data_IF_680095038926
#
_entry.id   IF_680095038926
#
_cell.length_a   1.000
_cell.length_b   1.000
_cell.length_c   1.000
_cell.angle_alpha   90.00
_cell.angle_beta   90.00
_cell.angle_gamma   90.00
#
_symmetry.space_group_name_H-M   'P 1'
#
loop_
_entity.id
_entity.type
_entity.pdbx_description
1 polymer ?
#
# COMPACT_ATOMS: atom_id res chain seq x y z
N UNK A 1 42.21 -36.26 21.50
CA UNK A 1 41.86 -34.25 21.03
C UNK A 1 40.77 -34.03 20.01
N UNK A 2 41.27 -35.14 18.38
CA UNK A 2 40.99 -34.58 17.28
C UNK A 2 39.02 -34.83 17.36
N UNK A 3 38.73 -36.14 17.85
CA UNK A 3 37.31 -36.68 17.86
C UNK A 3 36.05 -35.47 18.60
N UNK A 4 36.66 -34.73 19.67
CA UNK A 4 36.15 -33.95 20.14
C UNK A 4 35.07 -32.84 19.69
N UNK A 5 36.79 -32.10 19.00
CA UNK A 5 36.74 -31.39 17.87
C UNK A 5 35.66 -31.13 16.71
N UNK A 6 34.94 -32.33 16.38
CA UNK A 6 34.54 -32.88 15.36
C UNK A 6 33.19 -32.90 15.88
N UNK A 7 33.08 -33.52 17.09
CA UNK A 7 31.52 -33.29 17.86
C UNK A 7 30.83 -32.26 17.89
N UNK A 8 31.73 -31.05 18.65
CA UNK A 8 31.75 -29.70 18.90
C UNK A 8 31.08 -29.04 17.34
N UNK A 9 31.96 -28.96 16.32
CA UNK A 9 31.43 -28.84 14.92
C UNK A 9 30.76 -29.57 14.65
N UNK A 10 29.97 -30.61 14.88
CA UNK A 10 28.84 -30.94 14.31
C UNK A 10 27.37 -30.46 14.86
N UNK A 11 28.02 -30.27 16.51
CA UNK A 11 26.51 -29.62 16.91
C UNK A 11 26.57 -28.55 16.91
N UNK A 12 27.50 -27.62 16.74
CA UNK A 12 27.20 -26.08 16.37
C UNK A 12 26.33 -26.29 14.72
N UNK A 13 27.20 -27.02 13.82
CA UNK A 13 26.49 -26.96 12.35
C UNK A 13 25.18 -27.41 12.80
N UNK A 14 24.47 -28.16 13.39
CA UNK A 14 23.10 -28.75 13.73
C UNK A 14 22.65 -27.12 14.59
N UNK A 15 22.94 -26.52 15.30
CA UNK A 15 22.12 -25.78 16.11
C UNK A 15 21.98 -24.38 15.15
N UNK A 16 22.85 -24.05 14.14
CA UNK A 16 22.75 -23.19 13.46
C UNK A 16 21.61 -23.28 12.08
N UNK A 17 21.78 -24.72 11.86
CA UNK A 17 20.58 -24.99 10.77
C UNK A 17 19.36 -25.36 12.00
N UNK A 18 19.34 -25.42 13.00
CA UNK A 18 17.92 -25.69 13.95
C UNK A 18 17.44 -23.59 13.85
N UNK A 19 18.22 -23.08 14.05
CA UNK A 19 18.08 -21.73 14.20
C UNK A 19 17.55 -21.19 12.82
N UNK A 20 18.41 -21.49 11.79
CA UNK A 20 17.82 -21.45 10.50
C UNK A 20 17.02 -21.74 9.82
N UNK A 21 16.01 -22.85 10.69
CA UNK A 21 14.84 -23.34 10.18
C UNK A 21 13.67 -22.86 11.30
N UNK A 22 14.07 -22.35 12.25
CA UNK A 22 13.27 -21.38 13.02
C UNK A 22 12.07 -20.52 12.79
N UNK A 23 10.91 -21.17 12.46
CA UNK A 23 10.06 -19.49 12.13
C UNK A 23 10.50 -18.46 12.41
N UNK A 24 11.00 -17.43 11.85
CA UNK A 24 11.10 -16.24 12.05
C UNK A 24 9.37 -15.60 12.75
N UNK A 25 9.06 -15.55 13.62
CA UNK A 25 7.73 -14.60 13.95
C UNK A 25 7.60 -13.60 12.74
N UNK A 26 6.39 -13.59 11.94
CA UNK A 26 5.61 -12.53 11.01
C UNK A 26 6.30 -11.67 12.14
N UNK A 27 7.07 -10.41 11.52
CA UNK A 27 6.38 -9.48 12.73
C UNK A 27 5.41 -8.81 11.69
N UNK A 28 4.07 -8.75 12.85
CA UNK A 28 3.23 -7.97 11.96
C UNK A 28 3.66 -6.87 12.28
N UNK A 29 3.07 -6.24 10.87
CA UNK A 29 3.30 -4.56 10.83
C UNK A 29 2.43 -3.82 12.13
N UNK A 30 3.17 -3.60 12.54
CA UNK A 30 1.76 -2.29 13.55
C UNK A 30 0.99 -1.47 13.00
N UNK A 31 0.06 -1.30 12.96
CA UNK A 31 -0.94 -0.77 12.54
C UNK A 31 -0.63 0.70 12.97
N UNK A 32 -0.34 1.48 11.76
CA UNK A 32 -0.12 2.68 12.12
C UNK A 32 -1.36 3.55 12.74
N UNK A 33 -2.18 3.43 12.25
CA UNK A 33 -3.85 3.80 11.70
C UNK A 33 -4.91 3.02 11.48
N UNK A 34 -6.41 3.32 12.08
CA UNK A 34 -6.94 2.09 11.56
C UNK A 34 -8.20 2.96 11.32
N UNK A 35 -8.94 2.45 10.03
CA UNK A 35 -10.02 3.24 9.57
C UNK A 35 -11.45 2.18 10.37
N UNK A 36 -12.22 3.12 11.52
CA UNK A 36 -12.72 2.66 12.00
C UNK A 36 -14.58 2.63 11.21
N UNK A 37 -14.41 3.17 10.37
CA UNK A 37 -15.77 3.01 9.17
C UNK A 37 -14.98 3.59 7.81
N UNK A 38 -15.66 3.14 6.64
CA UNK A 38 -15.10 3.66 5.64
C UNK A 38 -16.64 3.45 4.70
N UNK A 39 -17.49 4.29 4.57
CA UNK A 39 -18.69 4.12 3.56
C UNK A 39 -18.48 5.17 2.15
N UNK A 40 -18.60 4.27 1.30
CA UNK A 40 -18.40 4.56 -0.49
C UNK A 40 -20.32 4.57 -0.95
N UNK A 41 -20.32 5.56 -1.32
CA UNK A 41 -22.05 5.93 -1.97
C UNK A 41 -22.00 6.49 -3.76
N UNK A 42 -22.14 5.79 -4.57
CA UNK A 42 -22.01 5.13 -5.93
C UNK A 42 -23.37 5.57 -6.99
N UNK A 43 -23.23 6.27 -7.56
CA UNK A 43 -24.54 6.66 -8.58
C UNK A 43 -24.02 6.63 -9.85
N UNK A 44 -24.23 5.86 -10.42
CA UNK A 44 -24.30 6.05 -12.32
C UNK A 44 -25.06 7.24 -12.72
N UNK A 45 -23.98 8.11 -13.70
CA UNK A 45 -24.96 9.44 -14.51
C UNK A 45 -25.43 8.50 -15.68
N UNK A 46 -26.42 8.94 -15.86
CA UNK A 46 -27.30 8.09 -16.87
C UNK A 46 -27.05 8.75 -18.32
N UNK A 47 -26.35 10.39 -18.54
CA UNK A 47 -26.03 11.02 -19.65
C UNK A 47 -24.39 10.79 -20.56
N UNK A 48 -23.55 10.26 -19.36
CA UNK A 48 -22.00 9.49 -19.65
C UNK A 48 -21.80 8.54 -19.50
N UNK A 49 -22.67 7.71 -18.33
CA UNK A 49 -22.08 6.53 -17.89
C UNK A 49 -21.04 6.93 -16.51
N UNK A 50 -20.74 8.10 -16.31
CA UNK A 50 -19.64 8.07 -15.43
C UNK A 50 -20.27 7.75 -14.01
N UNK A 51 -19.19 7.77 -12.74
CA UNK A 51 -19.82 7.50 -11.45
C UNK A 51 -19.56 8.68 -10.70
N UNK A 52 -20.72 9.13 -10.16
CA UNK A 52 -20.46 9.72 -9.31
C UNK A 52 -20.43 9.32 -7.66
N UNK A 53 -19.61 9.66 -7.29
CA UNK A 53 -18.61 8.70 -5.88
C UNK A 53 -18.66 10.01 -4.91
N UNK A 54 -19.40 9.56 -3.24
CA UNK A 54 -18.94 10.16 -2.63
C UNK A 54 -18.66 9.28 -1.20
N UNK A 55 -17.21 9.79 -1.02
CA UNK A 55 -16.78 8.62 0.47
C UNK A 55 -16.80 9.33 1.55
N UNK A 56 -17.26 8.69 2.87
CA UNK A 56 -16.85 9.06 4.18
C UNK A 56 -15.77 8.17 5.10
N UNK A 57 -15.09 8.80 5.44
CA UNK A 57 -13.96 7.82 6.38
C UNK A 57 -14.36 8.49 7.87
N UNK A 58 -13.93 7.72 8.87
CA UNK A 58 -14.22 7.57 10.06
C UNK A 58 -12.34 7.03 10.10
N UNK A 59 -11.62 7.69 10.69
CA UNK A 59 -9.93 7.44 11.04
C UNK A 59 -9.46 7.85 12.45
N UNK A 60 -8.68 7.04 13.02
CA UNK A 60 -8.22 6.68 13.83
C UNK A 60 -6.49 6.97 14.05
N UNK A 61 -5.92 7.57 14.66
CA UNK A 61 -4.52 7.67 14.57
C UNK A 61 -4.37 7.01 15.79
N UNK A 62 -3.27 6.07 15.38
CA UNK A 62 -2.83 4.53 16.53
C UNK A 62 -1.44 4.98 17.12
N UNK A 63 -0.85 5.46 16.07
CA UNK A 63 0.97 5.61 16.51
C UNK A 63 1.63 6.53 15.39
N UNK A 64 2.68 7.04 15.54
CA UNK A 64 3.16 8.13 14.48
C UNK A 64 2.73 8.95 14.15
N UNK A 65 1.63 9.65 14.71
CA UNK A 65 1.26 10.72 14.40
C UNK A 65 2.44 11.60 14.61
N UNK A 66 2.17 12.92 14.12
CA UNK A 66 0.58 13.38 13.81
C UNK A 66 0.35 13.51 11.78
N UNK A 67 -1.00 13.10 11.67
CA UNK A 67 -1.67 12.66 9.98
C UNK A 67 -1.72 13.89 10.19
N UNK A 68 -1.03 14.75 8.73
CA UNK A 68 -1.88 16.10 8.15
C UNK A 68 -2.45 15.62 6.98
N UNK A 69 -2.60 14.46 5.96
CA UNK A 69 -2.61 13.78 5.11
C UNK A 69 -3.21 12.37 4.83
N UNK A 70 -3.87 12.06 4.09
CA UNK A 70 -4.39 10.45 3.76
C UNK A 70 -4.21 10.18 1.95
N UNK A 71 -4.20 9.33 1.73
CA UNK A 71 -3.66 8.46 0.24
C UNK A 71 -5.13 7.18 -0.05
N UNK A 72 -5.88 7.67 -0.35
CA UNK A 72 -7.20 6.84 -1.01
C UNK A 72 -7.17 6.38 -2.66
N UNK A 73 -6.65 5.05 -2.72
CA UNK A 73 -6.82 4.46 -4.22
C UNK A 73 -8.17 4.90 -4.65
N UNK A 74 -7.95 5.14 -5.86
CA UNK A 74 -8.91 5.40 -6.84
C UNK A 74 -8.70 4.44 -8.07
N UNK A 75 -10.00 3.62 -8.81
CA UNK A 75 -10.20 2.79 -9.50
C UNK A 75 -9.31 2.82 -11.11
N UNK A 76 -9.04 4.36 -11.77
CA UNK A 76 -8.41 4.87 -12.68
C UNK A 76 -8.55 6.69 -12.51
N UNK A 77 -7.43 6.67 -13.65
CA UNK A 77 -6.71 8.55 -13.60
C UNK A 77 -7.82 9.33 -14.10
N UNK A 78 -8.74 9.16 -14.82
CA UNK A 78 -9.56 9.77 -15.40
C UNK A 78 -11.07 10.34 -14.40
N UNK A 79 -10.43 11.11 -13.72
CA UNK A 79 -11.20 12.01 -12.74
C UNK A 79 -12.19 13.32 -12.87
N UNK A 80 -12.77 14.09 -12.50
CA UNK A 80 -13.48 15.19 -12.01
C UNK A 80 -14.08 15.96 -11.22
N UNK A 81 -14.30 17.29 -11.00
CA UNK A 81 -15.31 17.77 -9.87
C UNK A 81 -14.75 17.31 -8.17
N UNK A 82 -13.54 17.26 -7.96
CA UNK A 82 -13.06 16.64 -6.98
C UNK A 82 -13.66 17.76 -5.94
N UNK A 83 -14.53 17.73 -4.82
CA UNK A 83 -15.06 17.72 -3.73
C UNK A 83 -15.10 17.86 -2.62
N UNK A 84 -14.11 18.40 -1.10
CA UNK A 84 -14.14 18.47 -0.30
C UNK A 84 -15.79 18.75 0.44
N UNK A 85 -16.63 17.52 1.11
CA UNK A 85 -17.18 17.77 2.06
C UNK A 85 -17.70 18.25 3.06
N UNK A 86 -16.31 18.11 3.78
CA UNK A 86 -16.59 18.62 5.22
C UNK A 86 -15.45 19.45 5.13
N UNK A 87 -15.37 20.52 6.26
CA UNK A 87 -14.92 21.67 7.25
C UNK A 87 -12.92 21.57 7.27
N UNK A 88 -12.66 20.20 7.80
CA UNK A 88 -11.70 19.70 8.21
C UNK A 88 -10.72 19.51 6.48
N UNK A 89 -10.99 19.45 5.78
CA UNK A 89 -10.38 19.51 4.21
C UNK A 89 -10.00 20.51 3.71
N UNK A 90 -8.69 21.05 3.70
CA UNK A 90 -8.30 21.81 3.41
C UNK A 90 -7.54 22.06 1.37
N UNK A 91 -7.51 20.83 1.52
CA UNK A 91 -7.44 20.27 -0.40
C UNK A 91 -7.55 19.29 -0.84
N UNK A 92 -8.02 18.96 -2.03
CA UNK A 92 -7.62 17.88 -2.33
C UNK A 92 -6.72 17.68 -3.78
N UNK A 93 -5.98 16.60 -3.59
CA UNK A 93 -4.97 16.37 -4.49
C UNK A 93 -5.06 14.65 -5.40
N UNK A 94 -4.77 14.99 -6.72
CA UNK A 94 -5.34 13.86 -7.16
C UNK A 94 -3.66 13.34 -8.22
N UNK A 95 -3.30 12.20 -8.48
CA UNK A 95 -2.81 11.62 -9.28
C UNK A 95 -3.20 10.49 -10.03
N UNK A 96 -2.34 10.07 -10.99
CA UNK A 96 -3.17 8.40 -11.64
C UNK A 96 -3.56 7.41 -10.87
N UNK A 97 -3.63 7.45 -9.55
CA UNK A 97 -3.80 6.37 -8.11
C UNK A 97 -4.29 6.30 -7.47
N UNK A 98 -4.22 7.97 -7.08
CA UNK A 98 -4.70 7.57 -5.50
C UNK A 98 -5.30 9.37 -5.59
N UNK A 99 -6.18 9.55 -4.54
CA UNK A 99 -6.68 10.96 -4.22
C UNK A 99 -5.83 11.55 -2.64
N UNK A 100 -5.11 12.12 -2.92
CA UNK A 100 -4.84 12.99 -1.34
C UNK A 100 -5.28 13.98 -0.80
N UNK A 101 -6.08 13.51 0.65
CA UNK A 101 -6.50 14.43 1.37
C UNK A 101 -6.03 15.06 1.97
N UNK A 102 -5.60 16.47 1.51
CA UNK A 102 -4.81 17.36 3.39
C UNK A 102 -5.89 17.77 3.67
N UNK A 103 -5.68 18.14 5.50
CA UNK A 103 -6.44 18.40 6.33
C UNK A 103 -5.89 19.65 6.85
N UNK A 104 -6.90 20.32 7.35
CA UNK A 104 -6.88 21.75 8.19
C UNK A 104 -5.55 22.06 9.07
N UNK A 105 -5.54 20.91 10.14
CA UNK A 105 -4.62 20.41 11.23
C UNK A 105 -4.30 19.38 10.92
N UNK A 106 -3.19 19.03 12.07
CA UNK A 106 -2.77 17.51 12.24
C UNK A 106 -3.36 16.59 13.36
N UNK A 107 -3.58 15.96 13.08
CA UNK A 107 -4.51 14.73 14.27
C UNK A 107 -3.25 14.08 14.68
N UNK A 108 -3.23 13.92 16.35
CA UNK A 108 -2.66 13.05 16.82
C UNK A 108 -2.55 11.72 17.20
N UNK A 109 -1.49 10.90 17.76
CA UNK A 109 -2.03 9.46 18.42
C UNK A 109 -2.71 9.42 19.27
N UNK A 110 -3.99 8.76 19.21
CA UNK A 110 -5.10 8.23 19.91
C UNK A 110 -6.26 9.33 19.33
N UNK A 111 -5.96 10.65 18.76
CA UNK A 111 -7.41 11.22 18.26
C UNK A 111 -8.08 10.27 16.89
N UNK A 112 -9.53 10.65 16.86
CA UNK A 112 -10.35 9.88 15.82
C UNK A 112 -10.86 10.99 15.00
N UNK A 113 -11.39 11.17 13.39
CA UNK A 113 -11.48 12.05 12.94
C UNK A 113 -12.33 11.59 11.66
N UNK A 114 -13.37 12.64 11.03
CA UNK A 114 -13.90 12.08 10.17
C UNK A 114 -13.85 13.25 9.21
N UNK A 115 -13.85 12.40 8.05
CA UNK A 115 -13.81 13.56 6.87
C UNK A 115 -14.93 12.97 5.40
N UNK A 116 -15.45 13.35 4.33
CA UNK A 116 -15.87 13.17 3.55
C UNK A 116 -15.52 14.34 2.22
N UNK A 117 -15.76 13.86 0.78
CA UNK A 117 -15.22 14.12 -0.07
C UNK A 117 -16.27 13.27 -1.79
N UNK A 118 -15.81 13.89 -2.73
CA UNK A 118 -16.86 13.51 -3.71
C UNK A 118 -16.05 13.83 -4.88
N UNK A 119 -15.95 12.58 -5.92
CA UNK A 119 -15.75 12.74 -7.58
C UNK A 119 -16.60 12.46 -8.33
N UNK A 120 -16.54 12.63 -9.54
CA UNK A 120 -16.37 11.88 -10.82
C UNK A 120 -16.23 11.15 -11.28
N UNK A 121 -15.75 9.77 -11.65
CA UNK A 121 -14.79 8.82 -12.16
C UNK A 121 -15.88 8.73 -13.63
N UNK A 122 -14.64 8.63 -14.26
CA UNK A 122 -15.14 8.10 -15.76
C UNK A 122 -14.26 6.69 -15.73
N UNK A 123 -15.01 6.52 -17.62
CA UNK A 123 -14.10 5.28 -18.02
C UNK A 123 -14.49 3.93 -16.88
N UNK A 124 -15.69 4.05 -16.65
CA UNK A 124 -16.10 2.79 -15.51
C UNK A 124 -17.08 1.95 -16.36
N UNK A 125 -17.64 2.13 -17.25
CA UNK A 125 -18.72 1.31 -18.01
C UNK A 125 -17.99 0.19 -18.50
N UNK A 126 -18.63 -0.85 -19.22
CA UNK A 126 -18.39 -1.60 -20.39
C UNK A 126 -19.42 -1.90 -21.17
N UNK A 127 -19.53 -1.98 -22.63
CA UNK A 127 -20.93 -2.29 -23.47
C UNK A 127 -20.88 -3.11 -23.67
N UNK A 128 -22.09 -4.48 -23.78
CA UNK A 128 -22.08 -5.85 -24.57
C UNK A 128 -23.47 -5.84 -24.77
N UNK A 129 -23.22 -5.02 -26.58
CA UNK A 129 -24.55 -5.12 -27.27
C UNK A 129 -25.49 -3.48 -26.55
N UNK A 130 -26.70 -3.94 -25.93
CA UNK A 130 -27.74 -2.95 -25.38
C UNK A 130 -27.27 -2.70 -24.20
N UNK A 131 -26.34 -3.84 -23.60
CA UNK A 131 -26.17 -3.96 -22.22
C UNK A 131 -25.27 -3.16 -21.79
N UNK A 132 -25.52 -2.28 -19.86
CA UNK A 132 -24.60 -1.59 -19.39
C UNK A 132 -23.76 -2.05 -18.81
N UNK A 133 -22.62 -2.23 -18.40
CA UNK A 133 -22.03 -2.90 -17.25
C UNK A 133 -20.97 -2.00 -16.24
N UNK A 134 -21.00 -2.05 -15.06
CA UNK A 134 -19.99 -1.64 -14.21
C UNK A 134 -19.70 -2.66 -13.25
N UNK A 135 -18.60 -2.40 -13.03
CA UNK A 135 -17.11 -3.30 -12.33
C UNK A 135 -16.55 -2.74 -11.47
N UNK A 136 -17.41 -2.65 -10.34
CA UNK A 136 -16.68 -1.25 -9.02
C UNK A 136 -15.71 -1.90 -7.66
N UNK A 137 -14.43 -1.66 -7.81
CA UNK A 137 -13.52 -1.79 -6.77
C UNK A 137 -13.70 -0.57 -5.95
N UNK A 138 -13.84 0.24 -4.71
CA UNK A 138 -13.68 0.98 -4.07
C UNK A 138 -12.25 1.54 -3.90
N UNK A 139 -11.53 2.14 -3.09
CA UNK A 139 -10.35 1.89 -2.46
C UNK A 139 -9.91 1.32 -1.54
N UNK A 140 -9.05 0.76 -1.70
CA UNK A 140 -8.09 -0.14 -0.09
C UNK A 140 -7.35 0.49 0.44
N UNK A 141 -6.64 -0.11 1.65
CA UNK A 141 -5.83 0.23 2.34
C UNK A 141 -4.80 -0.80 2.46
N UNK A 142 -3.60 -0.67 2.00
CA UNK A 142 -2.26 -1.61 2.25
C UNK A 142 -1.68 -1.89 3.79
N UNK A 143 -1.58 -0.24 3.99
CA UNK A 143 -1.29 -0.18 5.57
C UNK A 143 -2.07 0.36 6.98
N UNK A 144 -3.66 0.47 6.63
CA UNK A 144 -4.39 0.24 7.53
C UNK A 144 -5.39 -0.74 7.68
N UNK A 145 -6.47 -1.21 8.50
CA UNK A 145 -7.35 -2.44 8.81
C UNK A 145 -8.78 -1.04 8.97
N UNK A 146 -9.88 -1.20 8.35
CA UNK A 146 -11.10 -1.48 7.71
C UNK A 146 -11.52 -2.19 9.02
N UNK A 147 -12.60 -1.11 10.03
CA UNK A 147 -13.55 -2.25 11.30
C UNK A 147 -15.13 -2.26 10.05
N UNK A 148 -15.40 -1.71 9.78
CA UNK A 148 -16.30 -1.28 8.96
C UNK A 148 -16.36 -0.99 7.47
N UNK A 149 -16.85 -1.78 6.25
CA UNK A 149 -16.89 -0.94 4.87
C UNK A 149 -18.42 -1.48 4.63
N UNK A 150 -18.68 -0.05 4.01
CA UNK A 150 -20.25 -0.02 3.38
C UNK A 150 -19.86 0.31 1.90
N UNK A 151 -20.64 -0.16 0.97
CA UNK A 151 -20.85 0.39 0.02
C UNK A 151 -22.25 0.23 -0.48
N UNK A 152 -22.35 1.38 -1.07
CA UNK A 152 -24.16 1.76 -1.52
C UNK A 152 -23.65 2.21 -3.04
N UNK A 153 -24.49 1.60 -3.71
CA UNK A 153 -24.73 1.58 -5.27
C UNK A 153 -26.44 2.24 -5.58
N UNK A 154 -26.20 2.93 -6.16
CA UNK A 154 -27.54 3.86 -6.31
C UNK A 154 -27.64 3.56 -7.75
N UNK A 155 -28.91 2.69 -7.79
CA UNK A 155 -29.45 2.65 -9.38
C UNK A 155 -30.18 3.99 -9.79
N UNK A 156 -29.91 4.39 -11.18
CA UNK A 156 -30.28 5.27 -11.53
C UNK A 156 -31.70 5.41 -11.74
N UNK A 157 -32.76 6.81 -11.59
CA UNK A 157 -34.07 6.65 -11.77
C UNK A 157 -34.75 6.13 -12.53
N UNK A 158 -35.66 4.91 -12.29
CA UNK A 158 -36.21 4.38 -14.02
C UNK A 158 -35.37 3.17 -13.90
N UNK A 159 -34.16 3.30 -13.80
CA UNK A 159 -33.21 2.00 -14.33
C UNK A 159 -33.10 1.06 -13.56
N UNK A 160 -33.61 -0.32 -13.38
CA UNK A 160 -33.35 -1.53 -12.41
C UNK A 160 -32.20 -2.54 -13.55
N UNK A 161 -30.92 -2.53 -11.97
CA UNK A 161 -29.52 -2.92 -12.01
C UNK A 161 -29.58 -4.06 -11.75
N UNK A 162 -29.40 -5.65 -12.00
CA UNK A 162 -29.01 -6.41 -11.94
C UNK A 162 -27.42 -6.45 -11.20
N UNK A 163 -27.32 -6.45 -9.88
CA UNK A 163 -26.26 -6.43 -8.69
C UNK A 163 -25.82 -7.85 -8.61
N UNK A 164 -24.11 -7.98 -8.14
CA UNK A 164 -23.45 -9.48 -8.10
C UNK A 164 -23.86 -9.78 -6.37
N UNK A 165 -24.77 -8.79 -5.81
CA UNK A 165 -25.52 -8.99 -4.91
C UNK A 165 -26.65 -9.93 -4.80
N UNK A 166 -27.19 -10.35 -6.04
CA UNK A 166 -28.64 -10.96 -6.49
C UNK A 166 -29.54 -10.36 -6.08
N UNK A 167 -29.77 -8.98 -5.73
CA UNK A 167 -31.01 -7.80 -5.80
C UNK A 167 -30.88 -7.40 -7.45
N UNK A 168 -32.59 -7.10 -7.77
CA UNK A 168 -32.24 -6.14 -9.21
C UNK A 168 -33.23 -5.02 -8.72
N UNK A 169 -32.59 -3.56 -9.30
CA UNK A 169 -33.21 -2.35 -8.96
C UNK A 169 -33.26 -1.76 -7.59
N UNK A 170 -33.56 -0.58 -7.06
CA UNK A 170 -32.96 0.36 -6.23
C UNK A 170 -31.55 0.26 -5.65
N UNK A 171 -31.46 0.28 -4.48
CA UNK A 171 -30.15 0.28 -3.60
C UNK A 171 -29.33 -0.98 -3.38
N UNK A 172 -28.27 -1.18 -3.87
CA UNK A 172 -28.03 -2.34 -3.72
C UNK A 172 -26.38 -2.05 -2.55
N UNK A 173 -26.81 -2.70 -1.38
CA UNK A 173 -25.68 -2.27 -0.07
C UNK A 173 -25.27 -3.52 -0.16
N UNK A 174 -23.97 -3.78 -0.20
CA UNK A 174 -23.17 -4.42 0.77
C UNK A 174 -22.20 -4.12 1.68
N UNK A 175 -21.83 -4.57 2.76
CA UNK A 175 -21.20 -4.27 3.79
C UNK A 175 -20.15 -5.58 4.30
N UNK A 176 -18.84 -5.56 4.83
CA UNK A 176 -17.69 -5.96 5.06
C UNK A 176 -17.53 -5.59 6.42
N UNK A 177 -17.33 -6.08 7.28
CA UNK A 177 -16.24 -5.78 8.46
C UNK A 177 -14.64 -6.81 9.22
N UNK A 178 -13.98 -5.92 9.54
CA UNK A 178 -12.85 -6.42 10.28
C UNK A 178 -11.70 -6.83 8.47
N UNK A 179 -12.05 -5.93 7.91
CA UNK A 179 -11.00 -5.81 6.46
C UNK A 179 -9.65 -5.93 6.92
N UNK A 180 -8.60 -7.03 6.27
CA UNK A 180 -7.15 -6.76 6.96
C UNK A 180 -6.60 -5.99 5.54
N UNK A 181 -5.57 -5.76 5.69
CA UNK A 181 -4.74 -5.36 4.63
C UNK A 181 -4.79 -5.77 3.76
N UNK A 182 -4.83 -4.59 2.78
CA UNK A 182 -4.95 -4.75 0.92
C UNK A 182 -6.30 -5.80 0.92
N UNK A 183 -6.96 -6.15 1.30
CA UNK A 183 -8.37 -6.09 1.43
C UNK A 183 -9.49 -5.52 0.38
N UNK A 184 -9.54 -6.01 -0.42
CA UNK A 184 -10.44 -5.27 -1.43
C UNK A 184 -12.18 -5.78 -1.60
N UNK A 185 -13.29 -5.11 -1.88
CA UNK A 185 -14.53 -5.35 -2.05
C UNK A 185 -14.88 -5.20 -3.22
N UNK A 186 -15.64 -5.53 -4.26
CA UNK A 186 -15.66 -5.53 -5.19
C UNK A 186 -17.65 -5.84 -6.11
N UNK A 187 -18.57 -4.76 -6.61
CA UNK A 187 -19.22 -4.88 -6.57
C UNK A 187 -19.20 -4.75 -8.20
N UNK A 188 -20.37 -5.78 -8.87
CA UNK A 188 -21.02 -5.61 -10.35
C UNK A 188 -22.28 -5.75 -10.45
N UNK A 189 -22.40 -4.83 -11.56
CA UNK A 189 -23.99 -4.08 -11.82
C UNK A 189 -24.41 -4.60 -13.56
N UNK A 190 -25.13 -4.87 -14.07
CA UNK A 190 -25.67 -5.06 -15.38
C UNK A 190 -26.69 -4.18 -15.62
N UNK A 191 -27.24 -3.10 -16.63
CA UNK A 191 -28.72 -2.26 -16.87
C UNK A 191 -28.78 -2.96 -18.15
N UNK A 192 -30.06 -3.78 -18.31
CA UNK A 192 -30.62 -3.60 -19.66
C UNK A 192 -31.23 -2.53 -20.31
N UNK A 193 -31.70 -2.08 -20.73
CA UNK A 193 -32.44 -0.62 -21.56
C UNK A 193 -31.88 0.49 -20.57
N UNK A 194 -30.53 0.80 -20.79
CA UNK A 194 -29.79 2.46 -20.32
C UNK A 194 -30.68 3.62 -21.37
N UNK A 195 -30.83 4.58 -20.28
CA UNK A 195 -32.05 5.56 -20.68
C UNK A 195 -31.61 6.42 -21.99
N UNK A 196 -30.34 6.24 -22.16
CA UNK A 196 -29.30 7.02 -23.49
C UNK A 196 -28.13 6.26 -23.82
N UNK A 197 -27.82 6.38 -24.91
CA UNK A 197 -26.92 6.14 -25.84
C UNK A 197 -25.94 6.57 -25.32
N UNK A 198 -24.70 5.24 -24.75
CA UNK A 198 -23.16 5.58 -24.20
C UNK A 198 -22.44 5.49 -25.47
N UNK A 199 -21.12 6.32 -25.22
CA UNK A 199 -20.55 6.08 -26.74
C UNK A 199 -18.90 5.44 -26.08
N UNK A 200 -18.82 4.48 -27.00
CA UNK A 200 -18.20 3.82 -27.13
C UNK A 200 -16.71 4.22 -26.58
N UNK A 201 -16.06 5.60 -26.80
CA UNK A 201 -14.94 6.28 -26.44
C UNK A 201 -15.07 6.90 -24.84
N UNK A 202 -16.13 6.30 -24.26
CA UNK A 202 -16.31 6.92 -22.86
C UNK A 202 -16.38 5.60 -22.13
N UNK A 203 -16.38 4.62 -22.39
CA UNK A 203 -16.07 3.04 -21.98
C UNK A 203 -14.66 2.64 -21.38
N UNK A 204 -14.81 1.97 -20.43
CA UNK A 204 -13.48 1.67 -19.87
C UNK A 204 -12.31 1.29 -20.65
N UNK A 205 -12.80 0.16 -22.00
CA UNK A 205 -11.90 -0.46 -23.06
C UNK A 205 -11.08 0.97 -23.69
N UNK A 206 -11.68 2.12 -23.64
CA UNK A 206 -11.16 2.96 -24.22
C UNK A 206 -10.55 4.04 -23.51
N UNK A 207 -10.34 3.39 -22.07
CA UNK A 207 -9.79 3.93 -20.88
C UNK A 207 -8.22 4.51 -21.47
N UNK A 208 -7.65 6.21 -21.69
CA UNK A 208 -6.39 6.24 -22.11
C UNK A 208 -5.15 5.79 -21.40
N UNK A 209 -4.13 5.22 -22.10
CA UNK A 209 -3.12 4.80 -21.57
C UNK A 209 -2.27 5.48 -21.18
N UNK A 210 -1.06 5.40 -20.14
CA UNK A 210 -0.50 6.65 -19.55
C UNK A 210 0.43 6.77 -20.51
N UNK A 211 0.72 6.24 -21.78
CA UNK A 211 1.35 6.58 -22.95
C UNK A 211 0.96 7.78 -23.69
N UNK A 212 0.09 8.25 -23.57
CA UNK A 212 -0.46 9.52 -23.89
C UNK A 212 -0.45 10.47 -23.78
N UNK A 213 0.61 11.49 -24.16
CA UNK A 213 1.03 12.49 -23.78
C UNK A 213 0.10 13.66 -23.76
N UNK A 214 -0.75 13.58 -24.63
CA UNK A 214 -1.66 14.53 -24.79
C UNK A 214 -2.96 14.19 -23.30
N UNK A 215 -2.92 13.20 -22.38
CA UNK A 215 -3.73 13.06 -20.90
C UNK A 215 -3.12 13.87 -19.66
N UNK A 216 -2.18 13.99 -19.72
CA UNK A 216 -1.54 14.85 -18.12
C UNK A 216 -1.31 16.19 -18.27
N UNK A 217 -2.17 17.42 -18.37
CA UNK A 217 -2.06 18.76 -18.46
C UNK A 217 -1.94 19.12 -16.99
N UNK A 218 -1.19 18.29 -16.38
CA UNK A 218 -1.04 18.59 -14.36
C UNK A 218 0.11 18.44 -13.80
N UNK A 219 1.07 17.40 -14.07
CA UNK A 219 2.32 16.54 -13.61
C UNK A 219 3.35 18.03 -13.59
N UNK A 220 3.34 18.77 -12.58
CA UNK A 220 4.49 19.28 -11.78
C UNK A 220 5.78 18.59 -11.42
N UNK A 221 6.83 18.72 -12.59
CA UNK A 221 8.01 17.67 -11.43
C UNK A 221 8.31 18.55 -10.37
N UNK A 222 7.59 19.15 -9.52
CA UNK A 222 8.59 20.13 -8.61
C UNK A 222 8.33 19.13 -7.35
N UNK A 223 7.54 18.25 -7.45
CA UNK A 223 7.22 17.17 -6.00
C UNK A 223 7.63 16.00 -5.98
N UNK A 224 8.47 15.44 -5.55
CA UNK A 224 9.11 14.17 -5.19
C UNK A 224 9.00 14.35 -3.71
N UNK A 225 8.01 13.72 -3.51
CA UNK A 225 8.28 12.77 -2.25
C UNK A 225 9.17 11.33 -1.85
N UNK A 226 9.94 11.69 -1.67
CA UNK A 226 11.37 10.77 -1.51
C UNK A 226 10.42 9.63 -0.22
N UNK A 227 9.49 8.78 -1.05
CA UNK A 227 9.47 7.40 -0.24
C UNK A 227 9.73 6.22 -1.06
N UNK A 228 11.09 5.55 -1.07
CA UNK A 228 11.30 5.06 -1.11
C UNK A 228 10.56 3.84 -0.31
N UNK A 229 9.81 3.12 -0.75
CA UNK A 229 8.88 2.05 -0.75
C UNK A 229 9.78 0.75 -0.85
N UNK A 230 11.07 1.00 -0.41
CA UNK A 230 12.27 -0.65 -0.21
C UNK A 230 12.03 -1.83 0.35
N UNK A 231 11.25 -2.45 -0.39
CA UNK A 231 10.88 -4.13 0.22
C UNK A 231 12.79 -4.43 0.02
N UNK A 232 13.49 -3.69 0.28
CA UNK A 232 14.98 -4.36 1.00
C UNK A 232 14.76 -5.05 2.26
N UNK A 233 15.56 -5.85 2.48
CA UNK A 233 15.73 -6.64 3.36
C UNK A 233 16.07 -5.94 4.66
N UNK A 234 15.63 -5.50 5.46
CA UNK A 234 15.54 -4.92 6.85
C UNK A 234 16.83 -4.92 6.88
N UNK A 235 17.43 -4.02 7.58
CA UNK A 235 18.72 -3.47 8.06
C UNK A 235 19.07 -4.32 9.32
N UNK A 236 17.89 -4.67 9.94
CA UNK A 236 18.29 -6.05 10.99
C UNK A 236 18.78 -7.31 10.21
N UNK A 237 18.37 -7.41 9.17
CA UNK A 237 18.89 -8.82 8.42
C UNK A 237 19.84 -8.94 7.95
N UNK A 238 20.64 -7.65 7.20
CA UNK A 238 21.72 -6.94 6.82
C UNK A 238 22.77 -7.03 7.92
N UNK A 239 22.71 -6.28 9.29
CA UNK A 239 22.91 -6.97 10.43
C UNK A 239 23.41 -8.17 11.11
N UNK A 240 22.38 -9.23 10.88
CA UNK A 240 22.41 -10.57 11.23
C UNK A 240 23.28 -11.04 10.05
N UNK A 241 23.16 -11.02 9.20
CA UNK A 241 24.15 -11.59 8.33
C UNK A 241 25.69 -11.07 8.04
N UNK A 242 25.70 -9.92 8.62
CA UNK A 242 27.31 -10.04 8.47
C UNK A 242 28.05 -9.88 10.03
N UNK A 243 27.12 -10.29 10.86
CA UNK A 243 27.47 -10.43 12.37
C UNK A 243 27.49 -12.71 12.24
N UNK A 244 26.90 -12.78 11.15
CA UNK A 244 27.58 -14.12 10.84
C UNK A 244 28.42 -14.43 10.33
N UNK A 245 28.49 -13.79 9.18
CA UNK A 245 29.57 -13.82 8.41
C UNK A 245 31.09 -13.60 9.11
N UNK A 246 31.00 -12.56 9.95
CA UNK A 246 32.16 -12.09 11.20
C UNK A 246 32.25 -13.57 11.86
N UNK A 247 31.47 -14.67 12.57
CA UNK A 247 31.49 -15.12 13.47
C UNK A 247 32.34 -16.25 12.24
N UNK A 248 31.47 -16.25 11.05
CA UNK A 248 31.88 -17.80 9.84
C UNK A 248 33.57 -17.30 9.64
N UNK A 249 34.02 -15.66 9.38
CA UNK A 249 35.62 -15.51 9.36
C UNK A 249 36.13 -15.86 11.09
N UNK A 250 35.80 -15.20 11.86
CA UNK A 250 36.45 -15.72 13.11
C UNK A 250 36.75 -17.56 13.28
N UNK A 251 35.86 -18.18 12.84
CA UNK A 251 36.00 -19.73 13.30
C UNK A 251 37.03 -20.42 11.81
N UNK A 252 36.85 -19.75 10.65
CA UNK A 252 38.09 -19.88 9.89
C UNK A 252 39.23 -19.59 9.99
N UNK A 253 39.63 -18.45 10.20
CA UNK A 253 40.67 -17.62 10.66
C UNK A 253 41.59 -18.17 11.86
N UNK A 254 40.63 -18.52 13.28
CA UNK A 254 41.19 -19.82 14.17
C UNK A 254 41.29 -20.69 14.01
N UNK A 255 41.58 -21.32 12.56
CA UNK A 255 41.19 -22.68 12.50
C UNK A 255 43.25 -22.91 11.89
N UNK A 256 43.73 -21.71 11.14
CA UNK A 256 44.66 -21.94 10.50
C UNK A 256 46.14 -21.18 11.26
N UNK A 257 45.84 -21.12 12.48
CA UNK A 257 46.91 -20.94 13.62
C UNK A 257 47.63 -22.07 14.10
N UNK A 258 48.55 -22.56 13.42
CA UNK A 258 49.59 -22.89 13.74
C UNK A 258 50.85 -23.47 12.68
N UNK A 259 51.34 -22.14 12.00
CA UNK A 259 53.12 -22.50 11.95
C UNK A 259 53.70 -21.27 12.03
N UNK A 260 54.39 -21.04 12.75
CA UNK A 260 55.17 -19.94 12.95
C UNK A 260 55.85 -19.26 11.70
N UNK A 261 56.57 -17.68 12.63
CA UNK A 261 57.00 -17.37 11.79
C UNK A 261 57.03 -15.78 11.72
N UNK A 262 57.51 -14.55 12.59
CA UNK A 262 57.54 -13.26 12.45
C UNK A 262 56.74 -12.34 12.18
N UNK A 263 56.30 -12.25 13.61
CA UNK A 263 55.46 -10.53 13.59
C UNK A 263 56.28 -9.93 13.79
N UNK A 264 55.51 -8.63 12.43
CA UNK A 264 56.22 -7.39 12.61
C UNK A 264 54.90 -6.69 13.66
N UNK A 265 55.49 -6.38 14.63
CA UNK A 265 55.07 -5.30 15.26
C UNK A 265 54.83 -3.75 15.04
N UNK A 266 53.86 -3.32 15.05
CA UNK A 266 53.46 -2.29 14.40
C UNK A 266 53.10 -1.38 15.56
N UNK A 267 53.39 0.11 15.64
CA UNK A 267 53.21 1.46 16.31
C UNK A 267 52.34 1.81 16.25
N UNK A 268 51.43 2.87 16.97
CA UNK A 268 50.56 4.06 16.20
C UNK A 268 51.09 4.87 17.32
N UNK A 269 51.54 5.87 16.15
CA UNK A 269 51.73 7.33 16.68
C UNK A 269 51.32 8.42 15.64
N UNK A 270 50.59 9.19 16.42
CA UNK A 270 49.72 10.40 15.98
C UNK A 270 48.89 10.25 14.47
N UNK A 271 48.43 9.02 14.52
CA UNK A 271 47.41 8.59 13.96
C UNK A 271 47.46 7.65 12.50
N UNK A 272 49.05 7.53 12.43
CA UNK A 272 49.18 6.41 11.75
C UNK A 272 49.82 5.03 12.47
N UNK A 273 49.87 3.74 11.71
CA UNK A 273 50.92 2.90 12.12
C UNK A 273 52.19 2.59 11.38
N UNK A 274 53.20 2.30 12.20
CA UNK A 274 54.51 2.17 11.63
C UNK A 274 54.68 0.73 11.76
N UNK A 275 55.67 0.23 11.43
CA UNK A 275 56.29 -1.01 11.56
C UNK A 275 57.16 -0.06 12.49
N UNK A 276 57.34 -1.39 13.54
CA UNK A 276 58.17 -1.32 14.72
C UNK A 276 60.00 -2.09 13.99
N UNK A 277 61.25 -1.44 13.91
CA UNK A 277 61.81 -2.04 13.49
C UNK A 277 62.75 -3.01 14.48
N UNK A 278 63.67 -4.03 13.76
CA UNK A 278 64.39 -5.15 14.80
C UNK A 278 65.18 -4.44 15.59
N UNK A 279 64.74 -4.58 16.65
CA UNK A 279 65.44 -4.73 18.06
C UNK A 279 67.13 -5.78 17.86
#
# INVERSE_FOLDING_TARGET
MLTMRKILCRALLCLCLVLALAPVPAAYAQDLDRIESYDVDVTPDTQDGSLRIQVTLEWTVLEEGPVSWVKIGVPNGSIREETALTDNIDRLSFDNSYMYVYFDRDYNDGETFRFSYSWVQEYMYALEGDTVSYDYTPGWFDEARVGQMTLTWHDPAGVDGAGSDGQTGGDHVLAQTDLAHGQQMSFTVHYDGWPTQLAQDGSRDSLPTDDDPSVNPGYDPGYDPDYDGDSGFGIAQIIILLVVLIIIIRILSASDGYRGGFGTHYVFVNGLWFPAGPD
#
